data_IF_663985837895
#
_entry.id   IF_663985837895
#
_cell.length_a   1.000
_cell.length_b   1.000
_cell.length_c   1.000
_cell.angle_alpha   90.00
_cell.angle_beta   90.00
_cell.angle_gamma   90.00
#
_symmetry.space_group_name_H-M   'P 1'
#
loop_
_entity.id
_entity.type
_entity.pdbx_description
1 polymer ?
#
# COMPACT_ATOMS: atom_id res chain seq x y z
N UNK A 1 -2.47 -5.25 -17.70
CA UNK A 1 -1.41 -5.31 -16.80
C UNK A 1 -0.63 -4.31 -16.37
N UNK A 2 -0.39 -3.94 -15.70
CA UNK A 2 0.42 -1.96 -15.56
C UNK A 2 1.92 -2.55 -15.46
N UNK A 3 2.45 -1.95 -16.22
CA UNK A 3 3.75 -2.34 -16.90
C UNK A 3 5.24 -1.89 -15.71
N UNK A 4 5.76 -2.50 -15.72
CA UNK A 4 6.66 -3.05 -14.45
C UNK A 4 7.54 -1.52 -14.52
N UNK A 5 8.07 -1.09 -15.72
CA UNK A 5 8.75 0.18 -15.94
C UNK A 5 8.64 1.63 -15.32
N UNK A 6 6.68 1.66 -15.31
CA UNK A 6 6.36 2.73 -14.48
C UNK A 6 6.54 2.73 -13.46
N UNK A 7 6.01 1.52 -12.17
CA UNK A 7 5.96 1.76 -10.85
C UNK A 7 7.45 2.11 -10.57
N UNK A 8 8.64 1.36 -11.11
CA UNK A 8 10.04 2.06 -10.24
C UNK A 8 10.15 3.63 -10.46
N UNK A 9 9.66 4.04 -11.52
CA UNK A 9 9.89 5.55 -11.98
C UNK A 9 9.02 6.09 -11.22
N UNK A 10 8.13 5.76 -10.46
CA UNK A 10 7.18 6.92 -9.63
C UNK A 10 8.03 6.44 -8.45
N UNK A 11 8.48 5.33 -7.71
CA UNK A 11 9.22 5.12 -6.81
C UNK A 11 10.18 5.66 -6.32
N UNK A 12 10.95 5.92 -7.80
CA UNK A 12 12.51 6.58 -8.19
C UNK A 12 11.56 8.57 -7.80
N UNK A 13 10.75 9.09 -8.13
CA UNK A 13 10.72 10.06 -8.03
C UNK A 13 10.58 10.89 -6.83
N UNK A 14 11.25 11.68 -6.70
CA UNK A 14 11.62 12.49 -5.23
C UNK A 14 10.85 13.11 -4.49
N UNK A 15 9.91 13.84 -5.55
CA UNK A 15 8.93 14.78 -5.49
C UNK A 15 8.10 13.68 -4.80
N UNK A 16 7.44 12.49 -5.66
CA UNK A 16 6.88 11.61 -5.02
C UNK A 16 6.88 11.47 -3.59
N UNK A 17 8.06 10.85 -3.55
CA UNK A 17 8.53 9.52 -2.33
C UNK A 17 8.45 10.96 -1.10
N UNK A 18 8.88 12.29 -1.59
CA UNK A 18 9.23 13.25 -0.45
C UNK A 18 7.29 13.70 -0.26
N UNK A 19 6.19 14.05 -0.68
CA UNK A 19 4.64 13.89 -0.34
C UNK A 19 4.17 12.39 0.46
N UNK A 20 4.70 11.22 0.09
CA UNK A 20 4.95 9.89 0.96
C UNK A 20 5.42 10.48 2.35
N UNK A 21 7.01 11.00 2.61
CA UNK A 21 7.54 11.27 3.73
C UNK A 21 6.74 12.21 4.27
N UNK A 22 6.42 13.25 3.80
CA UNK A 22 5.69 14.70 4.59
C UNK A 22 4.44 15.14 4.83
N UNK A 23 3.69 13.98 3.89
CA UNK A 23 2.39 13.89 4.21
C UNK A 23 2.03 12.45 5.04
N UNK A 24 1.38 12.05 6.30
CA UNK A 24 0.71 10.59 6.69
C UNK A 24 -0.33 10.80 5.74
N UNK A 25 -0.16 10.51 4.37
CA UNK A 25 -1.29 10.38 3.40
C UNK A 25 -0.83 8.85 2.83
N UNK A 26 -1.18 7.88 3.61
CA UNK A 26 -0.75 6.51 3.51
C UNK A 26 -1.48 5.45 4.73
N UNK A 27 -0.81 4.39 4.62
CA UNK A 27 -0.92 2.81 5.39
C UNK A 27 -0.46 3.43 6.96
N UNK A 28 -1.65 3.72 8.18
CA UNK A 28 -1.25 3.75 9.28
C UNK A 28 -0.61 2.44 9.93
N UNK A 29 -1.45 2.10 11.26
CA UNK A 29 -0.68 0.84 11.92
C UNK A 29 -1.75 -0.61 10.99
N UNK A 30 -1.36 -1.36 11.08
CA UNK A 30 -1.61 -2.72 10.71
C UNK A 30 -1.07 -3.99 12.04
N UNK A 31 -2.28 -4.84 12.02
CA UNK A 31 -2.10 -6.29 12.65
C UNK A 31 -2.66 -7.64 12.02
N UNK A 32 -1.61 -8.17 12.24
CA UNK A 32 -1.54 -9.55 11.28
C UNK A 32 -1.80 -10.93 12.89
N UNK A 33 -3.09 -11.71 12.57
CA UNK A 33 -3.48 -12.57 13.50
C UNK A 33 -4.13 -14.37 12.80
N UNK A 34 -2.44 -14.79 12.18
CA UNK A 34 -3.07 -16.09 11.66
C UNK A 34 -3.04 -15.67 10.19
N UNK A 35 -3.84 -15.69 9.29
CA UNK A 35 -4.38 -15.68 7.70
C UNK A 35 -4.79 -14.17 8.13
N UNK A 36 -5.57 -13.42 9.20
CA UNK A 36 -6.31 -12.66 8.94
C UNK A 36 -5.23 -11.19 9.43
N UNK A 37 -5.60 -10.13 8.70
CA UNK A 37 -5.10 -8.76 8.72
C UNK A 37 -6.16 -7.85 8.92
N UNK A 38 -6.03 -6.31 10.13
CA UNK A 38 -6.05 -5.20 10.05
C UNK A 38 -5.39 -4.35 9.80
N UNK A 39 -5.84 -3.80 8.70
CA UNK A 39 -4.88 -2.01 8.63
C UNK A 39 -5.75 -1.12 8.71
N UNK A 40 -5.04 -0.20 9.29
CA UNK A 40 -5.79 1.49 8.85
C UNK A 40 -5.11 2.54 8.13
N UNK A 41 -5.65 3.30 7.36
CA UNK A 41 -5.02 4.09 6.80
C UNK A 41 -5.49 5.63 6.73
N UNK A 42 -4.80 6.49 6.25
CA UNK A 42 -5.33 7.77 6.75
C UNK A 42 -5.09 8.54 5.18
N UNK A 43 -6.94 9.70 5.11
CA UNK A 43 -6.65 9.98 4.06
C UNK A 43 -6.82 11.86 4.40
N UNK A 44 -5.44 12.47 3.69
CA UNK A 44 -5.85 14.25 4.24
C UNK A 44 -6.65 14.87 2.69
N UNK A 45 -7.56 14.66 3.05
CA UNK A 45 -8.65 15.50 2.39
C UNK A 45 -8.49 17.30 2.57
N UNK A 46 -9.72 17.22 3.66
CA UNK A 46 -9.71 18.90 4.42
C UNK A 46 -9.50 18.49 5.85
N UNK A 47 -10.42 17.46 6.31
CA UNK A 47 -9.59 16.90 7.61
C UNK A 47 -8.61 15.58 7.38
N UNK A 48 -8.26 14.90 8.51
CA UNK A 48 -7.64 13.47 8.56
C UNK A 48 -8.94 12.52 8.74
N UNK A 49 -9.16 12.06 7.59
CA UNK A 49 -10.34 10.96 7.48
C UNK A 49 -9.13 9.47 7.59
N UNK A 50 -9.77 8.48 8.46
CA UNK A 50 -9.22 7.43 9.05
C UNK A 50 -10.01 6.45 8.39
N UNK A 51 -9.15 5.26 8.01
CA UNK A 51 -10.50 4.02 7.68
C UNK A 51 -9.77 2.96 7.61
N UNK A 52 -10.49 2.31 8.45
CA UNK A 52 -9.94 0.56 8.62
C UNK A 52 -10.72 -0.29 7.56
N UNK A 53 -9.40 -1.35 7.82
CA UNK A 53 -9.86 -2.25 6.76
C UNK A 53 -9.55 -3.84 7.15
N UNK A 54 -10.43 -4.88 7.16
CA UNK A 54 -10.26 -6.30 7.23
C UNK A 54 -10.04 -7.19 6.00
N UNK A 55 -9.23 -7.97 6.14
CA UNK A 55 -8.81 -9.30 5.15
C UNK A 55 -8.04 -10.25 5.93
N UNK A 56 -7.96 -11.37 4.91
CA UNK A 56 -7.49 -12.35 4.65
C UNK A 56 -5.67 -12.50 3.90
N UNK A 57 -4.92 -13.11 4.67
CA UNK A 57 -3.85 -13.98 4.01
C UNK A 57 -3.70 -14.81 2.84
N UNK A 58 -4.30 -15.04 1.81
CA UNK A 58 -4.64 -16.16 0.94
C UNK A 58 -3.46 -16.63 1.26
N UNK A 59 -2.17 -16.60 0.34
CA UNK A 59 -1.47 -17.17 0.59
C UNK A 59 0.24 -16.25 0.62
N UNK A 60 1.32 -16.69 0.80
CA UNK A 60 2.20 -15.58 0.09
C UNK A 60 2.30 -14.37 -0.59
N UNK A 61 1.55 -14.64 -1.49
CA UNK A 61 1.59 -13.34 -3.07
C UNK A 61 0.31 -12.82 -2.54
N UNK A 62 -1.18 -13.11 -2.12
CA UNK A 62 -2.05 -12.69 -2.19
C UNK A 62 -2.94 -12.38 -1.06
N UNK A 63 -3.74 -11.41 -1.08
CA UNK A 63 -4.10 -10.07 -0.29
C UNK A 63 -5.62 -9.99 -0.49
N UNK A 64 -6.72 -10.62 0.41
CA UNK A 64 -8.23 -10.45 0.04
C UNK A 64 -8.32 -9.38 1.10
N UNK A 65 -8.81 -7.95 0.98
CA UNK A 65 -9.96 -6.94 1.41
C UNK A 65 -10.90 -7.72 1.42
N UNK A 66 -11.86 -7.55 2.72
CA UNK A 66 -13.33 -8.38 2.79
C UNK A 66 -13.97 -7.08 3.29
N UNK A 67 -13.64 -5.89 3.83
CA UNK A 67 -14.51 -4.88 4.97
C UNK A 67 -13.92 -4.07 4.94
N UNK A 68 -14.11 -2.66 4.69
CA UNK A 68 -13.93 -1.39 5.13
C UNK A 68 -14.82 -0.28 5.82
N UNK A 69 -14.39 0.43 6.77
CA UNK A 69 -14.65 1.28 7.68
C UNK A 69 -14.59 2.58 7.34
N UNK A 70 -15.32 3.22 7.36
CA UNK A 70 -14.69 4.87 7.28
C UNK A 70 -15.17 5.20 8.98
N UNK A 71 -14.05 5.42 9.00
CA UNK A 71 -14.32 5.66 10.90
C UNK A 71 -14.72 6.84 11.78
N UNK A 72 -14.84 8.12 10.77
CA UNK A 72 -15.62 9.47 10.72
C UNK A 72 -17.50 8.91 10.93
N UNK A 73 -17.67 8.56 9.48
CA UNK A 73 -18.96 8.07 9.83
C UNK A 73 -19.55 6.81 10.24
N UNK A 74 -18.57 6.59 10.84
CA UNK A 74 -18.94 4.79 11.25
C UNK A 74 -19.21 3.81 9.96
N UNK A 75 -19.80 4.38 8.65
CA UNK A 75 -19.91 3.15 7.80
C UNK A 75 -19.02 2.10 7.22
N UNK A 76 -19.82 1.31 6.76
CA UNK A 76 -19.10 0.09 6.46
C UNK A 76 -19.55 0.00 5.26
N UNK A 77 -18.33 -0.83 4.65
CA UNK A 77 -18.54 -1.13 3.46
C UNK A 77 -17.69 -2.84 3.05
N UNK A 78 -18.85 -3.48 2.25
CA UNK A 78 -18.25 -4.61 1.97
C UNK A 78 -17.50 -4.67 0.79
N UNK A 79 -16.49 -5.01 0.73
CA UNK A 79 -15.80 -4.86 -0.62
C UNK A 79 -15.08 -6.20 -0.85
N UNK A 80 -14.63 -7.14 -1.89
CA UNK A 80 -13.83 -8.31 -2.14
C UNK A 80 -12.85 -7.34 -3.12
N UNK A 81 -12.03 -7.23 -2.52
CA UNK A 81 -10.39 -6.80 -3.42
C UNK A 81 -9.46 -7.92 -3.04
N UNK A 82 -9.00 -8.08 -4.19
CA UNK A 82 -7.67 -9.06 -3.84
C UNK A 82 -6.52 -7.67 -4.62
N UNK A 83 -5.44 -8.29 -3.51
CA UNK A 83 -4.24 -7.53 -4.28
C UNK A 83 -3.14 -8.90 -4.06
N UNK A 84 -2.30 -8.60 -5.23
CA UNK A 84 -0.94 -9.36 -5.73
C UNK A 84 -0.18 -8.96 -5.54
N UNK A 85 0.75 -9.63 -4.73
CA UNK A 85 2.65 -9.15 -4.49
C UNK A 85 2.83 -9.37 -6.22
N UNK A 86 3.42 -8.36 -6.20
CA UNK A 86 4.27 -8.32 -8.05
C UNK A 86 6.09 -8.11 -7.37
N UNK A 87 6.83 -9.19 -7.42
CA UNK A 87 8.30 -9.22 -7.31
C UNK A 87 8.70 -8.21 -8.01
N UNK A 88 9.42 -7.24 -7.67
CA UNK A 88 9.88 -6.07 -8.36
C UNK A 88 11.15 -7.48 -9.59
N UNK A 89 11.58 -6.41 -10.49
CA UNK A 89 12.13 -7.45 -11.27
C UNK A 89 13.66 -7.02 -11.05
N UNK A 90 14.41 -8.37 -11.24
CA UNK A 90 15.41 -8.36 -10.99
C UNK A 90 16.36 -6.76 -9.99
N UNK A 91 16.86 -7.05 -9.01
CA UNK A 91 17.51 -6.02 -7.83
C UNK A 91 18.80 -5.28 -9.10
N UNK A 92 18.55 -4.02 -9.33
CA UNK A 92 19.57 -3.47 -10.60
C UNK A 92 20.79 -4.48 -10.03
N UNK A 93 21.90 -4.65 -10.64
CA UNK A 93 23.12 -5.44 -10.54
C UNK A 93 23.79 -4.23 -9.84
N UNK A 94 24.46 -4.03 -8.74
CA UNK A 94 25.00 -3.24 -8.21
C UNK A 94 26.55 -3.00 -9.01
N UNK A 95 26.45 -3.00 -9.82
CA UNK A 95 27.69 -2.27 -10.91
C UNK A 95 27.28 -1.08 -11.27
N UNK A 96 28.08 -0.34 -10.18
CA UNK A 96 28.15 1.04 -10.42
C UNK A 96 29.52 1.70 -11.65
N UNK A 97 28.66 2.04 -12.96
CA UNK A 97 29.34 2.70 -13.52
C UNK A 97 29.50 3.47 -13.71
N UNK A 98 29.52 4.76 -12.32
CA UNK A 98 29.74 5.61 -12.27
C UNK A 98 31.01 6.29 -12.08
N UNK A 99 32.16 5.13 -11.98
CA UNK A 99 33.90 5.50 -11.97
C UNK A 99 34.20 5.36 -13.29
N UNK A 100 34.79 6.03 -13.95
CA UNK A 100 35.46 5.70 -15.83
C UNK A 100 36.44 7.04 -15.40
#
# INVERSE_FOLDING_TARGET
MLDNKNIEKELLDKDLMARFFNRPDGIGVFRINKNRFEMETWRKFWDTITFSYWGEILNNTTLLIKEMRDNDSGKTFIKKRYYYFKPFAHKPDSTNNFIK
#
